data_IF_716552807073
#
_entry.id   IF_716552807073
#
_cell.length_a   1.000
_cell.length_b   1.000
_cell.length_c   1.000
_cell.angle_alpha   90.00
_cell.angle_beta   90.00
_cell.angle_gamma   90.00
#
_symmetry.space_group_name_H-M   'P 1'
#
loop_
_entity.id
_entity.type
_entity.pdbx_description
1 polymer ?
#
# COMPACT_ATOMS: atom_id res chain seq x y z
N UNK A 1 6.28 -3.85 -21.99
CA UNK A 1 5.22 -3.48 -22.05
C UNK A 1 4.51 -2.32 -20.35
N UNK A 2 4.27 -0.96 -20.64
CA UNK A 2 4.44 0.04 -19.92
C UNK A 2 2.92 0.09 -19.23
N UNK A 3 2.70 -0.30 -18.38
CA UNK A 3 1.19 -0.20 -18.19
C UNK A 3 0.92 1.56 -17.73
N UNK A 4 0.24 2.39 -18.74
CA UNK A 4 0.09 3.79 -18.14
C UNK A 4 -0.93 3.76 -17.18
N UNK A 5 -0.65 3.70 -16.34
CA UNK A 5 -1.66 3.61 -15.33
C UNK A 5 -3.23 5.13 -14.95
N UNK A 6 -4.15 4.85 -15.47
CA UNK A 6 -5.74 5.64 -15.76
C UNK A 6 -5.15 6.48 -14.94
N UNK A 7 -5.32 7.91 -14.79
CA UNK A 7 -5.93 8.71 -14.08
C UNK A 7 -6.95 9.27 -13.73
N UNK A 8 -8.14 8.58 -12.64
CA UNK A 8 -9.80 9.39 -13.30
C UNK A 8 -9.64 10.75 -11.82
N UNK A 9 -10.08 11.68 -12.39
CA UNK A 9 -10.32 12.76 -11.54
C UNK A 9 -11.54 13.21 -11.79
N UNK A 10 -12.24 14.01 -10.86
CA UNK A 10 -13.18 14.54 -10.75
C UNK A 10 -13.58 15.72 -10.00
N UNK A 11 -14.38 16.72 -10.04
CA UNK A 11 -14.68 17.38 -9.25
C UNK A 11 -15.38 17.45 -8.19
N UNK A 12 -15.59 17.92 -7.15
CA UNK A 12 -15.99 17.58 -6.45
C UNK A 12 -16.43 19.31 -5.39
N UNK A 13 -17.67 19.66 -4.63
CA UNK A 13 -17.69 20.06 -3.97
C UNK A 13 -17.60 19.80 -2.22
N UNK A 14 -16.92 20.87 -1.42
CA UNK A 14 -16.97 20.59 0.28
C UNK A 14 -18.02 21.23 0.28
N UNK A 15 -18.11 20.56 1.65
CA UNK A 15 -19.78 20.86 2.29
C UNK A 15 -19.01 21.28 3.85
N UNK A 16 -19.14 22.30 4.25
CA UNK A 16 -19.29 22.12 5.79
C UNK A 16 -20.30 22.35 6.67
N UNK A 17 -19.97 21.34 7.87
CA UNK A 17 -21.05 21.00 8.91
C UNK A 17 -21.26 21.90 9.87
N UNK A 18 -22.23 22.09 10.54
CA UNK A 18 -22.39 22.72 11.16
C UNK A 18 -21.06 22.93 12.31
N UNK A 19 -20.73 21.66 13.03
CA UNK A 19 -19.40 21.40 13.82
C UNK A 19 -18.31 22.19 13.32
N UNK A 20 -18.20 22.76 12.24
CA UNK A 20 -16.77 23.22 11.30
C UNK A 20 -16.33 21.83 10.35
N UNK A 21 -16.12 20.79 10.55
CA UNK A 21 -16.02 19.83 9.78
C UNK A 21 -15.98 20.09 8.24
N UNK A 22 -15.07 19.04 7.58
CA UNK A 22 -14.43 19.05 5.59
C UNK A 22 -15.71 18.61 5.73
N UNK A 23 -16.59 17.87 4.38
CA UNK A 23 -16.92 16.70 4.23
C UNK A 23 -17.14 16.99 2.43
N UNK A 24 -16.99 15.94 1.53
CA UNK A 24 -17.40 15.62 0.40
C UNK A 24 -18.24 14.43 0.17
N UNK A 25 -18.89 14.58 -0.70
CA UNK A 25 -19.71 12.57 -1.43
C UNK A 25 -18.75 12.56 -2.44
N UNK A 26 -18.28 11.32 -2.45
CA UNK A 26 -17.20 10.55 -3.48
C UNK A 26 -18.10 10.37 -4.59
N UNK A 27 -17.91 10.92 -5.53
CA UNK A 27 -18.29 10.52 -7.27
C UNK A 27 -18.33 9.31 -7.27
N UNK A 28 -19.63 9.19 -8.16
CA UNK A 28 -19.89 7.90 -9.01
C UNK A 28 -18.65 7.54 -10.03
N UNK A 29 -18.45 5.87 -9.79
CA UNK A 29 -17.46 5.36 -10.63
C UNK A 29 -16.07 5.34 -9.92
N UNK A 30 -15.67 5.89 -8.36
CA UNK A 30 -14.75 6.12 -7.90
C UNK A 30 -15.43 4.83 -6.84
N UNK A 31 -14.41 4.12 -6.32
CA UNK A 31 -14.73 3.31 -5.61
C UNK A 31 -13.04 3.04 -4.32
N UNK A 32 -13.71 2.91 -3.08
CA UNK A 32 -12.20 3.52 -1.61
C UNK A 32 -12.73 2.06 -1.50
N UNK A 33 -11.44 1.29 -0.61
CA UNK A 33 -11.99 -0.35 -0.17
C UNK A 33 -12.18 0.14 1.31
N UNK A 34 -13.44 -0.93 1.35
CA UNK A 34 -13.99 -0.64 2.92
C UNK A 34 -13.07 -0.73 4.09
N UNK A 35 -12.82 0.36 5.25
CA UNK A 35 -11.82 0.50 6.13
C UNK A 35 -11.41 1.79 6.50
N UNK A 36 -10.05 2.18 7.22
CA UNK A 36 -9.48 3.45 7.25
C UNK A 36 -8.82 4.05 6.54
N UNK A 37 -8.96 5.29 6.23
CA UNK A 37 -7.92 6.36 5.10
C UNK A 37 -7.30 6.54 6.03
N UNK A 38 -6.01 6.70 5.40
CA UNK A 38 -5.05 7.67 5.64
C UNK A 38 -5.20 9.48 5.22
N UNK A 39 -5.20 10.25 5.44
CA UNK A 39 -5.13 11.96 5.12
C UNK A 39 -4.05 12.37 5.12
N UNK A 40 -2.97 12.91 4.18
CA UNK A 40 -2.19 13.05 3.91
C UNK A 40 -2.22 14.53 3.41
N UNK A 41 -1.42 15.99 3.91
CA UNK A 41 -1.46 16.77 3.53
C UNK A 41 0.01 17.66 3.46
N UNK A 42 0.32 17.83 1.46
CA UNK A 42 1.35 18.42 1.30
C UNK A 42 0.83 19.61 0.54
N UNK A 43 1.24 20.86 1.36
CA UNK A 43 0.89 22.54 1.05
C UNK A 43 -0.90 22.59 0.97
N UNK A 44 -0.85 22.39 -0.30
CA UNK A 44 -2.82 22.80 -0.82
C UNK A 44 -2.87 21.23 -1.45
N UNK A 45 -2.15 20.33 -1.39
CA UNK A 45 -2.59 18.85 -2.03
C UNK A 45 -3.26 18.12 -0.81
N UNK A 46 -4.49 17.54 -0.83
CA UNK A 46 -5.00 16.19 0.09
C UNK A 46 -5.15 14.75 -0.49
N UNK A 47 -4.08 14.13 0.08
CA UNK A 47 -3.83 12.77 -0.77
C UNK A 47 -4.96 11.76 0.69
N UNK A 48 -5.36 10.92 -0.09
CA UNK A 48 -6.22 10.02 0.29
C UNK A 48 -6.35 8.73 0.11
N UNK A 49 -5.53 8.07 1.14
CA UNK A 49 -4.43 6.63 0.78
C UNK A 49 -5.41 5.58 1.47
N UNK A 50 -5.93 3.96 0.97
CA UNK A 50 -6.29 3.14 2.40
C UNK A 50 -5.15 2.58 2.92
N UNK A 51 -5.75 2.81 4.23
CA UNK A 51 -4.81 2.04 5.16
C UNK A 51 -5.05 0.60 4.80
N UNK A 52 -4.00 -0.26 4.66
CA UNK A 52 -3.91 -1.40 4.21
C UNK A 52 -3.39 -1.92 5.72
N UNK A 53 -4.26 -2.92 6.09
CA UNK A 53 -3.95 -3.76 7.37
C UNK A 53 -2.91 -4.23 6.46
N UNK A 54 -1.47 -4.11 7.38
CA UNK A 54 -0.19 -5.17 7.85
C UNK A 54 -0.51 -6.00 8.46
N UNK A 55 -0.52 -7.17 7.63
CA UNK A 55 -0.55 -8.55 7.88
C UNK A 55 0.52 -8.20 9.60
N UNK A 56 0.24 -8.82 10.93
CA UNK A 56 1.24 -9.04 12.05
C UNK A 56 2.44 -10.05 11.07
N UNK A 57 3.39 -10.11 11.87
CA UNK A 57 4.60 -10.89 11.88
C UNK A 57 4.01 -12.90 11.85
N UNK A 58 2.96 -12.60 12.54
CA UNK A 58 2.45 -13.73 13.40
C UNK A 58 1.55 -14.25 12.24
N UNK A 59 0.82 -13.37 11.98
CA UNK A 59 -1.23 -13.33 10.40
C UNK A 59 0.34 -13.67 9.09
N UNK A 60 1.44 -13.17 9.29
CA UNK A 60 1.97 -13.33 7.75
C UNK A 60 2.41 -14.78 7.86
N UNK A 61 3.20 -15.20 8.85
CA UNK A 61 3.45 -16.46 9.11
C UNK A 61 2.34 -17.55 9.23
N UNK A 62 1.76 -17.67 9.74
CA UNK A 62 0.42 -18.20 9.72
C UNK A 62 -0.22 -18.50 7.92
N UNK A 63 -0.10 -17.88 7.47
CA UNK A 63 -0.32 -17.86 6.02
C UNK A 63 0.85 -18.20 4.83
N UNK A 64 1.80 -18.81 5.43
CA UNK A 64 2.79 -19.14 4.83
C UNK A 64 2.49 -20.39 4.45
N UNK A 65 2.47 -21.70 3.46
CA UNK A 65 2.70 -22.53 3.33
C UNK A 65 3.92 -23.32 3.34
N UNK A 66 4.52 -24.50 3.95
CA UNK A 66 5.47 -25.08 4.07
C UNK A 66 5.92 -25.32 2.66
N UNK A 67 7.10 -25.04 1.75
CA UNK A 67 7.75 -25.58 0.81
C UNK A 67 8.08 -26.53 1.16
N UNK A 68 7.78 -28.25 0.13
CA UNK A 68 8.78 -29.36 -0.23
C UNK A 68 10.00 -29.15 -0.56
N UNK A 69 11.00 -29.95 0.39
CA UNK A 69 12.31 -29.86 -0.04
C UNK A 69 12.84 -29.94 -1.66
N UNK A 70 12.30 -30.56 -2.37
CA UNK A 70 12.25 -30.33 -3.68
C UNK A 70 12.23 -28.74 -4.28
N UNK A 71 11.02 -27.65 -3.96
CA UNK A 71 10.72 -26.24 -4.52
C UNK A 71 12.24 -25.60 -3.78
N UNK A 72 13.35 -26.06 -2.84
CA UNK A 72 14.04 -25.26 -2.53
C UNK A 72 15.40 -24.70 -3.45
N UNK A 73 15.82 -24.14 -4.10
CA UNK A 73 16.93 -24.07 -4.73
C UNK A 73 18.10 -24.59 -3.91
N UNK A 74 19.32 -25.49 -5.07
CA UNK A 74 19.83 -25.62 -3.96
C UNK A 74 21.01 -24.72 -4.53
N UNK A 75 21.59 -23.73 -3.61
CA UNK A 75 22.54 -22.50 -3.56
C UNK A 75 23.60 -22.88 -2.51
N UNK A 76 25.00 -22.67 -3.68
CA UNK A 76 26.33 -22.48 -3.09
C UNK A 76 26.39 -21.42 -3.01
N UNK A 77 27.98 -21.53 -2.96
CA UNK A 77 29.04 -20.25 -2.64
C UNK A 77 29.22 -19.78 -3.97
N UNK A 78 28.94 -20.00 -5.42
CA UNK A 78 29.07 -19.54 -6.26
C UNK A 78 27.97 -19.09 -6.37
N UNK A 79 26.88 -18.97 -6.45
CA UNK A 79 25.82 -17.98 -6.55
C UNK A 79 25.48 -17.06 -5.53
N UNK A 80 26.67 -16.91 -4.37
CA UNK A 80 26.38 -15.41 -3.56
C UNK A 80 27.08 -14.56 -4.38
N UNK A 81 26.88 -13.67 -4.25
CA UNK A 81 27.36 -12.28 -4.26
C UNK A 81 28.62 -12.20 -3.97
N UNK A 82 29.57 -11.34 -4.05
CA UNK A 82 30.43 -10.93 -3.41
C UNK A 82 30.42 -10.20 -1.72
N UNK A 83 30.78 -10.64 -0.81
CA UNK A 83 30.35 -10.20 0.64
C UNK A 83 30.93 -8.69 0.87
N UNK A 84 30.01 -7.75 1.04
CA UNK A 84 29.88 -6.71 1.53
C UNK A 84 31.20 -6.14 2.82
N UNK A 85 31.66 -5.23 2.29
CA UNK A 85 32.60 -4.93 3.53
C UNK A 85 31.42 -4.17 4.40
N UNK A 86 30.96 -4.42 6.25
CA UNK A 86 30.11 -3.68 6.57
C UNK A 86 31.29 -3.14 7.94
N UNK A 87 30.95 -1.66 8.07
CA UNK A 87 31.72 -1.54 9.81
C UNK A 87 30.67 -1.66 10.38
N UNK A 88 30.80 -2.94 11.64
CA UNK A 88 29.80 -3.04 12.76
C UNK A 88 30.15 -1.91 13.74
#
# INVERSE_FOLDING_TARGET
MNEIKTIKAAVVEIKHTEDGRQTFQLPEGFKLPKGKLLVQQDGDRLTFEPVKRRLTLEEALAQMVPLCEEEWPDIDDSDLGPLRDIEL
#
